data_IF_482878103881
#
_entry.id   IF_482878103881
#
_cell.length_a   1.000
_cell.length_b   1.000
_cell.length_c   1.000
_cell.angle_alpha   90.00
_cell.angle_beta   90.00
_cell.angle_gamma   90.00
#
_symmetry.space_group_name_H-M   'P 1'
#
loop_
_entity.id
_entity.type
_entity.pdbx_description
1 polymer ?
#
# COMPACT_ATOMS: atom_id res chain seq x y z
N UNK A 1 14.58 -60.20 -1.15
CA UNK A 1 14.91 -58.76 -1.85
C UNK A 1 13.83 -58.40 -2.10
N UNK A 2 14.01 -56.96 -0.46
CA UNK A 2 12.50 -55.92 -1.21
C UNK A 2 13.10 -54.91 -1.47
N UNK A 3 12.65 -54.02 -2.69
CA UNK A 3 13.28 -52.92 -3.08
C UNK A 3 12.02 -51.96 -2.51
N UNK A 4 12.77 -51.12 -1.74
CA UNK A 4 12.06 -49.79 -1.21
C UNK A 4 12.88 -48.87 -2.43
N UNK A 5 10.88 -48.23 -2.60
CA UNK A 5 10.76 -47.47 -3.18
C UNK A 5 10.75 -46.02 -2.71
N UNK A 6 11.83 -45.37 -2.80
CA UNK A 6 11.88 -43.90 -2.88
C UNK A 6 11.15 -43.11 -3.42
N UNK A 7 10.23 -42.79 -3.09
CA UNK A 7 9.05 -41.35 -3.47
C UNK A 7 9.48 -40.47 -3.48
N UNK A 8 10.38 -39.43 -4.28
CA UNK A 8 10.58 -38.73 -4.60
C UNK A 8 9.85 -38.05 -4.34
N UNK A 9 9.50 -37.06 -3.15
CA UNK A 9 8.61 -35.92 -2.77
C UNK A 9 9.68 -34.95 -3.66
N UNK A 10 8.34 -34.79 -4.36
CA UNK A 10 8.28 -33.39 -5.22
C UNK A 10 8.05 -32.11 -4.74
N UNK A 11 8.86 -31.56 -4.06
CA UNK A 11 7.99 -30.17 -3.61
C UNK A 11 8.32 -29.12 -4.49
N UNK A 12 7.09 -28.80 -4.65
CA UNK A 12 6.51 -27.81 -5.23
C UNK A 12 6.68 -26.72 -4.45
N UNK A 13 7.90 -26.23 -4.49
CA UNK A 13 8.13 -24.66 -4.28
C UNK A 13 7.01 -23.66 -4.86
N UNK A 14 6.31 -23.18 -4.26
CA UNK A 14 5.52 -22.10 -4.78
C UNK A 14 5.96 -21.22 -4.71
N UNK A 15 6.29 -20.98 -6.19
CA UNK A 15 7.36 -19.64 -6.16
C UNK A 15 6.42 -18.27 -5.46
N UNK A 16 7.13 -17.99 -4.52
CA UNK A 16 6.22 -16.58 -3.77
C UNK A 16 6.65 -15.33 -4.18
N UNK A 17 5.63 -14.71 -4.74
CA UNK A 17 5.34 -13.62 -5.80
C UNK A 17 5.16 -12.61 -4.75
N UNK A 18 5.73 -11.25 -4.57
CA UNK A 18 5.67 -9.93 -3.99
C UNK A 18 4.90 -9.09 -5.12
N UNK A 19 3.69 -8.89 -4.72
CA UNK A 19 2.61 -7.84 -5.68
C UNK A 19 3.38 -6.05 -5.19
N UNK A 20 3.95 -6.16 -6.75
CA UNK A 20 4.46 -4.70 -6.39
C UNK A 20 3.35 -3.28 -6.72
N UNK A 21 3.33 -2.34 -5.84
CA UNK A 21 2.06 -1.50 -6.49
C UNK A 21 2.33 -0.07 -6.84
N UNK A 22 3.00 0.38 -7.96
CA UNK A 22 3.08 1.67 -8.21
C UNK A 22 2.67 2.39 -7.30
N UNK A 23 2.99 3.57 -7.01
CA UNK A 23 2.11 5.00 -5.78
C UNK A 23 2.32 6.29 -7.39
N UNK A 24 0.63 6.63 -7.12
CA UNK A 24 0.30 7.61 -8.20
C UNK A 24 -0.10 8.62 -6.67
N UNK A 25 0.58 9.61 -6.63
CA UNK A 25 -0.18 10.90 -5.59
C UNK A 25 -0.55 11.67 -6.10
N UNK A 26 -1.98 12.11 -6.39
CA UNK A 26 -2.27 13.30 -6.99
C UNK A 26 -2.81 14.52 -5.54
N UNK A 27 -1.92 15.85 -6.12
CA UNK A 27 -2.39 16.98 -5.61
C UNK A 27 -2.60 18.05 -6.34
N UNK A 28 -3.87 19.18 -6.49
CA UNK A 28 -3.86 19.56 -7.18
C UNK A 28 -4.14 19.51 -8.72
N UNK A 29 -4.76 18.56 -9.18
CA UNK A 29 -4.62 17.68 -10.53
C UNK A 29 -3.74 17.08 -11.05
N UNK A 30 -1.99 17.22 -10.09
CA UNK A 30 -1.13 16.45 -10.66
C UNK A 30 -0.59 15.19 -10.21
N UNK A 31 0.47 14.77 -10.89
CA UNK A 31 1.00 13.66 -10.17
C UNK A 31 2.26 14.08 -9.45
N UNK A 32 2.06 13.81 -8.25
CA UNK A 32 3.11 14.05 -7.25
C UNK A 32 3.67 13.06 -6.94
N UNK A 33 5.07 13.66 -6.03
CA UNK A 33 6.00 12.80 -4.41
C UNK A 33 6.01 14.10 -3.78
N UNK A 34 6.14 13.55 -2.93
CA UNK A 34 6.16 14.75 -1.31
C UNK A 34 7.44 13.83 -0.77
N UNK A 35 8.38 14.58 0.24
CA UNK A 35 9.59 13.72 1.02
C UNK A 35 8.89 14.08 2.77
N UNK A 36 8.51 12.58 3.16
CA UNK A 36 7.92 12.35 4.41
C UNK A 36 6.99 13.14 4.53
N UNK A 37 5.87 12.85 3.75
CA UNK A 37 4.69 13.41 3.43
C UNK A 37 4.48 15.25 4.07
N UNK A 38 5.60 15.90 3.85
CA UNK A 38 5.76 17.17 4.02
C UNK A 38 5.24 17.99 2.69
N UNK A 39 4.47 18.90 3.17
CA UNK A 39 3.41 20.05 2.32
C UNK A 39 4.88 20.89 1.87
N UNK A 40 4.63 21.40 0.20
CA UNK A 40 5.77 22.25 0.15
C UNK A 40 6.61 21.59 -0.54
N UNK A 41 6.99 20.30 -0.43
CA UNK A 41 7.98 19.56 -0.49
C UNK A 41 7.99 18.59 -2.20
N UNK A 42 6.67 18.86 -3.11
CA UNK A 42 6.26 18.47 -4.17
C UNK A 42 7.44 18.69 -5.18
N UNK A 43 7.91 17.34 -6.12
CA UNK A 43 8.10 17.18 -6.86
C UNK A 43 7.10 16.78 -7.66
N UNK A 44 6.84 17.29 -9.09
CA UNK A 44 5.55 17.46 -10.15
C UNK A 44 6.01 16.26 -10.89
N UNK A 45 5.23 15.51 -11.26
CA UNK A 45 5.46 14.32 -12.78
C UNK A 45 4.82 14.38 -13.48
N UNK A 46 3.68 15.63 -13.59
CA UNK A 46 2.79 15.96 -14.89
C UNK A 46 1.13 15.22 -14.36
N UNK A 47 0.75 14.58 -15.77
CA UNK A 47 -0.55 13.81 -15.67
C UNK A 47 -0.56 12.75 -14.95
N UNK A 48 -1.43 12.61 -14.32
CA UNK A 48 -2.25 11.43 -13.38
C UNK A 48 -2.67 10.64 -14.42
N UNK A 49 -2.60 10.38 -15.08
CA UNK A 49 -3.44 9.84 -16.49
C UNK A 49 -2.46 9.29 -16.99
N UNK A 50 -1.29 9.32 -17.21
CA UNK A 50 -0.25 9.14 -18.16
C UNK A 50 0.98 8.44 -17.39
N UNK A 51 1.17 9.29 -16.01
CA UNK A 51 1.61 8.29 -14.92
C UNK A 51 1.17 7.02 -14.30
N UNK A 52 -0.24 6.53 -14.93
CA UNK A 52 -0.90 5.41 -14.03
C UNK A 52 -0.72 4.48 -15.42
N UNK A 53 -1.25 5.16 -17.26
CA UNK A 53 -0.67 4.12 -17.73
C UNK A 53 1.00 3.63 -17.97
N UNK A 54 1.44 4.53 -17.59
CA UNK A 54 3.13 4.33 -18.19
C UNK A 54 3.35 3.40 -17.18
N UNK A 55 2.62 3.19 -16.02
CA UNK A 55 2.72 1.83 -15.17
C UNK A 55 2.26 0.68 -15.62
N UNK A 56 1.12 0.32 -16.03
CA UNK A 56 0.10 -0.46 -16.60
C UNK A 56 0.92 -1.09 -17.66
N UNK A 57 1.99 -0.37 -18.91
CA UNK A 57 2.05 -0.20 -20.15
C UNK A 57 3.37 -0.92 -19.36
N UNK A 58 4.16 -0.48 -18.42
CA UNK A 58 5.66 -1.28 -17.94
C UNK A 58 5.14 -2.83 -17.52
N UNK A 59 4.18 -3.36 -17.44
CA UNK A 59 3.35 -4.53 -16.52
C UNK A 59 3.12 -4.30 -15.12
N UNK A 60 2.79 -3.45 -14.61
CA UNK A 60 2.29 -2.82 -13.11
C UNK A 60 0.81 -4.01 -13.43
N UNK A 61 0.52 -4.89 -12.52
CA UNK A 61 -1.17 -5.53 -12.48
C UNK A 61 -1.36 -4.96 -11.08
N UNK A 62 -0.95 -4.05 -10.39
CA UNK A 62 -1.86 -3.02 -9.53
C UNK A 62 -1.08 -1.32 -9.53
N UNK A 63 -1.84 -0.52 -9.06
CA UNK A 63 -2.01 0.80 -8.87
C UNK A 63 -1.91 0.85 -7.23
N UNK A 64 -1.08 1.66 -6.42
CA UNK A 64 -1.38 2.56 -5.50
C UNK A 64 -1.89 3.79 -5.82
N UNK A 65 -3.41 4.45 -5.58
CA UNK A 65 -3.18 5.84 -6.22
C UNK A 65 -4.31 6.51 -4.98
N UNK A 66 -3.53 7.85 -4.56
CA UNK A 66 -3.46 8.50 -3.70
C UNK A 66 -4.12 10.24 -4.03
N UNK A 67 -5.66 10.35 -3.43
CA UNK A 67 -6.21 11.99 -3.15
C UNK A 67 -5.29 12.91 -2.22
N UNK A 68 -3.95 13.26 -2.07
CA UNK A 68 -3.48 14.29 -1.52
C UNK A 68 -4.43 15.29 -1.20
N UNK A 69 -5.23 15.65 -1.76
CA UNK A 69 -5.60 17.14 -1.36
C UNK A 69 -7.31 16.50 -0.39
N UNK A 70 -7.41 15.34 -0.60
CA UNK A 70 -8.61 14.93 0.15
C UNK A 70 -8.13 14.20 1.48
N UNK A 71 -6.68 13.63 1.48
CA UNK A 71 -5.94 13.40 3.00
C UNK A 71 -5.67 14.55 3.56
N UNK A 72 -5.48 15.75 3.31
CA UNK A 72 -4.96 17.21 3.78
C UNK A 72 -6.35 17.78 4.15
N UNK A 73 -7.59 17.34 3.50
CA UNK A 73 -8.33 18.37 3.88
C UNK A 73 -8.81 19.62 2.94
N UNK A 74 -7.42 19.39 2.12
CA UNK A 74 -7.65 20.72 0.94
C UNK A 74 -8.72 21.17 -0.05
N UNK A 75 -8.84 19.89 -0.47
CA UNK A 75 -10.26 19.81 -1.54
C UNK A 75 -10.24 18.59 -2.30
N UNK A 76 -10.27 18.23 -3.24
CA UNK A 76 -10.31 16.69 -3.57
C UNK A 76 -10.79 16.36 -4.97
N UNK A 77 -8.97 15.33 -5.55
CA UNK A 77 -9.52 14.89 -7.00
C UNK A 77 -10.01 14.17 -7.45
N UNK A 78 -11.35 13.67 -7.03
CA UNK A 78 -12.66 12.31 -6.56
C UNK A 78 -12.69 11.94 -8.20
N UNK A 79 -12.91 13.06 -8.73
CA UNK A 79 -13.77 12.96 -10.33
C UNK A 79 -12.48 12.71 -11.15
N UNK A 80 -11.64 13.35 -11.45
CA UNK A 80 -9.90 13.01 -11.83
C UNK A 80 -9.67 11.75 -11.85
N UNK A 81 -9.87 10.88 -10.28
CA UNK A 81 -9.04 9.65 -9.92
C UNK A 81 -10.04 8.86 -10.52
N UNK A 82 -11.26 8.59 -10.96
CA UNK A 82 -12.45 8.23 -11.04
C UNK A 82 -11.96 8.14 -12.74
N UNK A 83 -11.58 9.19 -13.33
CA UNK A 83 -10.96 8.68 -14.31
C UNK A 83 -9.79 8.12 -14.62
N UNK A 84 -8.97 8.13 -13.88
CA UNK A 84 -7.87 7.57 -14.03
C UNK A 84 -7.86 5.78 -13.83
N UNK A 85 -8.95 5.69 -12.66
CA UNK A 85 -9.65 4.37 -12.61
C UNK A 85 -10.20 3.97 -14.08
N UNK A 86 -10.81 4.79 -14.55
CA UNK A 86 -11.94 4.07 -15.68
C UNK A 86 -10.85 3.79 -16.72
N UNK A 87 -9.58 4.46 -17.11
CA UNK A 87 -9.00 4.17 -18.29
C UNK A 87 -7.84 2.78 -18.20
N UNK A 88 -7.95 2.32 -16.91
CA UNK A 88 -7.19 1.11 -16.82
C UNK A 88 -7.67 0.07 -16.55
N UNK A 89 -6.98 -1.07 -17.24
CA UNK A 89 -6.84 -2.33 -16.79
C UNK A 89 -6.49 -3.02 -15.65
N UNK A 90 -5.76 -2.56 -14.62
CA UNK A 90 -5.27 -3.21 -13.80
C UNK A 90 -5.84 -2.98 -12.51
N UNK A 91 -6.20 -3.73 -11.44
CA UNK A 91 -5.88 -3.43 -9.76
C UNK A 91 -5.79 -2.34 -9.36
N UNK A 92 -6.50 -1.23 -9.03
CA UNK A 92 -6.71 0.02 -8.18
C UNK A 92 -6.60 -0.23 -7.05
N UNK A 93 -6.13 0.31 -6.13
CA UNK A 93 -5.96 0.54 -4.37
C UNK A 93 -5.66 2.00 -4.26
N UNK A 94 -7.03 2.71 -3.85
CA UNK A 94 -7.73 3.98 -3.67
C UNK A 94 -7.06 4.25 -2.17
N UNK A 95 -6.83 5.74 -2.16
CA UNK A 95 -6.50 6.18 -0.58
C UNK A 95 -7.09 7.23 -1.16
N UNK A 96 -6.60 8.20 0.42
CA UNK A 96 -7.15 9.54 0.43
C UNK A 96 -8.84 10.20 0.72
N UNK A 97 -8.81 10.78 1.93
CA UNK A 97 -9.73 11.60 2.41
C UNK A 97 -10.92 10.62 2.78
N UNK A 98 -10.95 8.83 2.73
CA UNK A 98 -11.83 8.38 3.37
C UNK A 98 -12.47 7.92 4.56
N UNK A 99 -13.30 9.12 5.16
CA UNK A 99 -13.69 8.95 6.38
C UNK A 99 -15.28 9.05 6.75
N UNK A 100 -15.95 8.96 5.67
CA UNK A 100 -17.70 8.23 5.87
C UNK A 100 -18.08 7.29 4.66
N UNK A 101 -19.35 7.41 5.00
CA UNK A 101 -20.18 6.42 3.99
C UNK A 101 -20.19 6.82 2.89
N UNK A 102 -20.19 8.44 2.50
CA UNK A 102 -20.24 9.38 1.61
C UNK A 102 -18.94 9.08 0.47
N UNK A 103 -18.16 9.29 1.34
CA UNK A 103 -16.42 9.08 0.62
C UNK A 103 -16.56 7.38 0.19
N UNK A 104 -16.33 6.69 0.73
CA UNK A 104 -16.25 5.55 1.01
C UNK A 104 -17.45 5.13 -0.72
N UNK A 105 -18.12 5.21 -0.41
CA UNK A 105 -19.36 4.75 -1.84
C UNK A 105 -18.58 5.15 -2.60
N UNK A 106 -17.97 6.55 -2.71
CA UNK A 106 -17.89 7.45 -4.08
C UNK A 106 -16.48 6.46 -4.31
N UNK A 107 -15.55 6.23 -3.22
CA UNK A 107 -14.59 5.63 -3.99
C UNK A 107 -14.66 3.94 -4.40
N UNK A 108 -15.54 3.62 -3.67
CA UNK A 108 -16.11 2.26 -3.97
C UNK A 108 -16.45 2.10 -5.51
N UNK A 109 -17.43 3.59 -5.75
CA UNK A 109 -18.04 3.18 -6.98
C UNK A 109 -17.12 3.31 -8.44
N UNK A 110 -15.79 4.09 -7.93
CA UNK A 110 -14.95 4.23 -9.21
C UNK A 110 -14.57 3.02 -9.99
N UNK A 111 -15.01 1.89 -8.64
CA UNK A 111 -14.25 0.51 -9.96
C UNK A 111 -13.51 0.09 -9.56
N UNK A 112 -12.42 0.42 -8.34
CA UNK A 112 -11.74 0.50 -7.61
C UNK A 112 -11.36 -1.11 -7.17
N UNK A 113 -10.28 -1.76 -6.71
CA UNK A 113 -10.25 -3.18 -6.39
C UNK A 113 -10.74 -3.14 -5.25
N UNK A 114 -10.02 -2.51 -4.10
CA UNK A 114 -9.53 -1.70 -3.02
C UNK A 114 -9.68 -0.43 -2.33
N UNK A 115 -9.82 0.04 -1.22
CA UNK A 115 -9.78 0.99 -0.74
C UNK A 115 -8.93 1.32 0.51
N UNK A 116 -8.08 2.33 1.06
CA UNK A 116 -6.92 1.92 1.93
C UNK A 116 -7.83 3.07 2.54
N UNK A 117 -8.27 2.52 3.66
CA UNK A 117 -8.47 3.37 5.04
C UNK A 117 -7.19 3.76 6.21
N UNK A 118 -6.59 4.68 5.90
CA UNK A 118 -5.88 6.02 7.22
C UNK A 118 -6.51 6.53 8.60
N UNK A 119 -6.35 7.55 8.85
CA UNK A 119 -6.87 7.97 9.72
C UNK A 119 -8.23 7.69 10.38
N UNK A 120 -9.15 7.54 9.41
CA UNK A 120 -10.42 7.27 9.99
C UNK A 120 -10.40 5.83 10.26
N UNK A 121 -9.68 5.25 9.96
CA UNK A 121 -9.66 3.94 11.24
C UNK A 121 -9.47 3.97 12.53
N UNK A 122 -8.16 4.78 12.81
CA UNK A 122 -7.73 5.37 14.11
C UNK A 122 -9.11 6.10 14.83
N UNK A 123 -9.65 6.79 14.06
CA UNK A 123 -10.37 7.95 14.78
C UNK A 123 -12.04 7.70 14.48
N UNK A 124 -12.53 6.60 13.81
CA UNK A 124 -13.67 6.73 13.67
C UNK A 124 -13.76 4.57 13.81
N UNK A 125 -13.40 4.15 15.12
CA UNK A 125 -13.34 2.79 15.40
C UNK A 125 -14.55 1.64 15.10
N UNK A 126 -16.05 2.32 15.19
CA UNK A 126 -16.50 1.94 15.22
C UNK A 126 -17.40 1.86 13.98
N UNK A 127 -17.17 3.03 12.76
CA UNK A 127 -17.43 3.17 11.74
C UNK A 127 -16.55 2.05 11.08
N UNK A 128 -15.41 1.84 11.03
CA UNK A 128 -14.25 1.00 10.65
C UNK A 128 -14.58 -0.55 10.83
N UNK A 129 -14.83 -0.54 11.79
CA UNK A 129 -15.38 -2.06 12.26
C UNK A 129 -17.02 -1.82 11.11
N UNK A 130 -17.63 -1.59 10.72
CA UNK A 130 -19.01 -1.54 10.16
C UNK A 130 -18.46 -2.09 8.46
N UNK A 131 -17.91 -0.62 8.44
CA UNK A 131 -17.28 -0.99 7.06
C UNK A 131 -16.06 -2.73 6.72
N UNK A 132 -15.32 -2.96 7.78
CA UNK A 132 -14.91 -3.90 7.59
C UNK A 132 -15.59 -4.93 7.25
N UNK A 133 -16.40 -5.15 8.26
CA UNK A 133 -17.49 -6.37 8.45
C UNK A 133 -18.57 -6.31 6.97
N UNK A 134 -18.91 -5.20 6.09
CA UNK A 134 -19.48 -5.18 5.07
C UNK A 134 -18.51 -5.19 3.73
N UNK A 135 -17.65 -4.81 3.56
CA UNK A 135 -16.95 -4.91 2.46
C UNK A 135 -15.61 -5.84 2.15
N UNK A 136 -14.82 -6.60 3.85
CA UNK A 136 -14.24 -7.40 3.37
C UNK A 136 -12.94 -7.25 3.10
N UNK A 137 -12.19 -8.00 1.80
CA UNK A 137 -11.38 -7.87 1.21
C UNK A 137 -10.80 -6.91 0.26
N UNK A 138 -12.30 -6.00 0.13
CA UNK A 138 -12.13 -4.46 -0.59
C UNK A 138 -11.77 -3.33 0.33
N UNK A 139 -11.34 -3.73 1.80
CA UNK A 139 -10.93 -2.88 2.76
C UNK A 139 -9.52 -2.84 2.70
N UNK A 140 -8.83 -2.40 2.97
CA UNK A 140 -7.30 -2.47 3.24
C UNK A 140 -7.28 -1.52 4.87
N UNK A 141 -6.46 -1.51 6.00
CA UNK A 141 -6.15 -0.65 6.49
C UNK A 141 -4.75 0.18 6.67
N UNK A 142 -4.61 1.47 6.29
CA UNK A 142 -3.27 2.25 6.56
C UNK A 142 -2.89 2.46 7.84
N UNK A 143 -1.54 1.98 7.85
CA UNK A 143 -0.71 2.08 9.33
C UNK A 143 0.45 2.65 9.20
N UNK A 144 0.50 3.86 9.22
CA UNK A 144 1.28 4.99 9.12
C UNK A 144 2.35 5.08 10.77
N UNK A 145 3.50 4.48 10.58
CA UNK A 145 4.15 4.32 11.73
C UNK A 145 5.72 4.71 11.88
N UNK A 146 5.61 5.27 13.32
CA UNK A 146 6.22 6.28 13.60
C UNK A 146 7.34 5.16 15.01
N UNK A 147 8.14 4.63 14.65
CA UNK A 147 8.40 3.44 15.94
C UNK A 147 7.66 2.79 16.04
N UNK A 148 7.05 2.84 17.07
CA UNK A 148 5.53 2.12 17.70
C UNK A 148 4.05 2.93 17.91
N UNK A 149 4.57 4.13 17.71
CA UNK A 149 2.92 5.27 17.57
C UNK A 149 2.83 4.94 16.52
N UNK A 150 1.12 5.08 16.13
CA UNK A 150 0.70 5.42 14.91
C UNK A 150 0.54 6.62 14.77
N UNK A 151 0.46 7.42 13.25
CA UNK A 151 0.51 8.56 12.78
C UNK A 151 -0.81 8.76 12.32
N UNK A 152 -1.83 10.30 12.20
CA UNK A 152 -2.88 9.97 11.99
C UNK A 152 -3.18 11.55 11.28
N UNK A 153 -3.72 11.49 10.04
CA UNK A 153 -4.16 13.20 9.48
C UNK A 153 -2.96 13.97 9.29
N UNK A 154 -2.25 13.37 8.39
CA UNK A 154 -0.77 12.98 7.68
C UNK A 154 0.08 13.51 8.35
N UNK A 155 0.43 12.71 9.03
CA UNK A 155 1.52 12.68 10.43
C UNK A 155 1.71 13.62 10.99
N UNK A 156 0.23 14.50 11.73
CA UNK A 156 1.04 15.87 12.34
C UNK A 156 0.37 14.93 13.79
N UNK A 157 -0.40 14.63 13.79
CA UNK A 157 -1.34 13.76 15.64
C UNK A 157 -0.80 12.03 15.25
N UNK A 158 -0.80 11.55 16.43
CA UNK A 158 -0.44 10.44 17.09
C UNK A 158 -1.77 9.66 16.98
N UNK A 159 -2.05 8.38 16.76
CA UNK A 159 -2.91 8.03 16.43
C UNK A 159 -3.45 6.30 17.07
N UNK A 160 -2.20 5.91 18.20
CA UNK A 160 -2.05 5.62 18.69
C UNK A 160 -0.97 4.42 19.26
N UNK A 161 -1.15 3.47 20.17
CA UNK A 161 -0.18 1.80 19.80
C UNK A 161 -0.19 1.13 18.40
N UNK A 162 0.69 0.62 17.41
CA UNK A 162 0.40 -0.30 16.73
C UNK A 162 -0.08 -1.29 16.56
N UNK A 163 0.52 -2.18 17.75
CA UNK A 163 -0.37 -3.34 18.19
C UNK A 163 -1.11 -3.40 18.63
N UNK A 164 -1.57 -2.61 19.46
CA UNK A 164 -2.94 -2.79 20.03
C UNK A 164 -4.63 -2.55 18.96
N UNK A 165 -3.77 -1.52 17.77
CA UNK A 165 -4.30 -0.96 16.91
C UNK A 165 -4.75 -2.49 15.80
N UNK A 166 -3.93 -3.34 16.10
CA UNK A 166 -4.03 -4.43 14.75
C UNK A 166 -5.06 -5.26 15.56
N UNK A 167 -4.47 -5.65 16.77
CA UNK A 167 -4.99 -6.20 17.58
C UNK A 167 -6.73 -6.15 17.51
N UNK A 168 -7.39 -5.07 17.50
CA UNK A 168 -8.27 -4.54 17.54
C UNK A 168 -8.92 -4.78 16.13
N UNK A 169 -8.42 -4.25 15.02
CA UNK A 169 -8.83 -4.79 13.86
C UNK A 169 -8.93 -5.85 13.01
N UNK A 170 -7.90 -6.98 13.72
CA UNK A 170 -8.00 -8.31 13.35
C UNK A 170 -9.20 -9.09 13.90
N UNK A 171 -9.94 -8.50 15.29
CA UNK A 171 -11.12 -9.23 16.25
C UNK A 171 -11.87 -8.62 15.30
N UNK A 172 -11.77 -7.76 14.07
CA UNK A 172 -13.12 -7.27 13.44
C UNK A 172 -13.05 -7.68 12.11
N UNK A 173 -11.63 -8.75 11.67
CA UNK A 173 -11.50 -9.12 10.46
C UNK A 173 -11.32 -8.41 9.31
N UNK A 174 -10.47 -7.63 9.93
CA UNK A 174 -9.39 -6.62 8.84
C UNK A 174 -8.94 -7.55 7.49
N UNK A 175 -9.06 -7.54 6.43
CA UNK A 175 -8.58 -8.11 5.61
C UNK A 175 -6.79 -7.94 5.41
N UNK A 176 -6.42 -6.63 5.18
CA UNK A 176 -5.40 -6.64 5.13
C UNK A 176 -4.82 -5.28 5.74
N UNK A 177 -3.35 -5.01 6.02
CA UNK A 177 -2.60 -3.75 6.21
C UNK A 177 -2.07 -3.01 5.30
N UNK A 178 -2.08 -2.14 5.09
CA UNK A 178 -0.80 -1.05 4.45
C UNK A 178 0.12 -0.50 5.51
N UNK A 179 1.06 -0.92 5.76
CA UNK A 179 2.34 -0.55 7.06
C UNK A 179 3.25 0.36 6.16
N UNK A 180 3.75 1.58 6.91
CA UNK A 180 4.17 2.91 6.11
C UNK A 180 5.23 3.19 7.01
N UNK A 181 6.19 2.93 7.43
CA UNK A 181 7.35 3.51 8.09
C UNK A 181 7.36 5.20 7.84
N UNK A 182 7.23 6.10 8.24
CA UNK A 182 6.51 7.43 7.96
C UNK A 182 8.08 8.41 8.19
N UNK A 183 9.51 7.43 8.66
CA UNK A 183 10.85 7.99 8.82
C UNK A 183 11.23 7.53 7.79
N UNK A 184 11.28 6.36 7.60
CA UNK A 184 11.74 5.84 5.44
C UNK A 184 11.14 7.04 4.36
N UNK A 185 9.66 6.84 4.27
CA UNK A 185 8.75 7.10 2.81
C UNK A 185 9.81 8.56 2.57
N UNK A 186 9.93 8.34 1.04
CA UNK A 186 10.37 9.53 0.49
C UNK A 186 11.84 9.68 0.53
N UNK A 187 12.35 8.57 1.41
CA UNK A 187 13.50 8.61 1.63
C UNK A 187 15.20 7.89 0.81
N UNK A 188 14.14 6.99 -0.03
CA UNK A 188 15.50 6.15 -0.78
C UNK A 188 16.51 5.53 0.58
N UNK A 189 16.25 5.10 1.73
CA UNK A 189 16.93 4.44 2.27
C UNK A 189 16.65 3.11 3.22
N UNK A 190 16.01 2.35 2.22
CA UNK A 190 15.40 0.80 2.38
C UNK A 190 14.28 0.76 3.39
N UNK A 191 13.21 0.11 3.10
CA UNK A 191 12.18 -0.17 4.00
C UNK A 191 12.91 -0.68 5.70
N UNK A 192 12.01 -0.59 5.97
CA UNK A 192 11.86 -1.04 7.75
C UNK A 192 11.56 -2.70 7.55
N UNK A 193 12.51 -3.67 7.55
CA UNK A 193 12.34 -5.19 7.51
C UNK A 193 11.72 -5.65 8.83
N UNK A 194 12.57 -4.98 10.00
CA UNK A 194 12.01 -5.25 11.28
C UNK A 194 10.60 -5.16 11.67
N UNK A 195 10.37 -3.89 11.43
CA UNK A 195 9.06 -3.62 11.49
C UNK A 195 8.25 -4.54 11.12
N UNK A 196 8.05 -4.54 9.67
CA UNK A 196 7.29 -5.47 8.97
C UNK A 196 7.38 -7.17 9.36
N UNK A 197 8.66 -7.65 10.19
CA UNK A 197 8.84 -9.13 11.02
C UNK A 197 7.93 -8.86 12.39
N UNK A 198 7.92 -7.64 12.99
CA UNK A 198 7.12 -7.25 14.03
C UNK A 198 5.66 -7.77 13.91
N UNK A 199 5.72 -6.64 12.32
CA UNK A 199 3.93 -6.91 12.37
C UNK A 199 3.43 -8.02 11.80
N UNK A 200 3.91 -8.89 11.18
CA UNK A 200 3.98 -10.35 10.78
C UNK A 200 3.68 -11.47 11.76
N UNK A 201 4.79 -10.64 13.11
CA UNK A 201 4.44 -11.71 14.16
C UNK A 201 2.98 -11.48 15.12
N UNK A 202 2.68 -10.66 15.09
CA UNK A 202 1.32 -10.77 15.83
C UNK A 202 -0.09 -10.67 14.61
N UNK A 203 -0.26 -10.45 13.76
CA UNK A 203 -1.79 -10.75 12.36
C UNK A 203 -1.37 -11.76 11.65
N UNK A 204 -2.04 -12.63 10.99
CA UNK A 204 -2.05 -13.19 9.91
C UNK A 204 -2.96 -12.39 8.55
N UNK A 205 -3.26 -11.67 9.02
CA UNK A 205 -3.81 -10.54 7.50
C UNK A 205 -2.57 -10.28 7.18
N UNK A 206 -2.79 -10.05 5.30
CA UNK A 206 -1.60 -10.14 4.85
C UNK A 206 -0.98 -8.42 4.83
N UNK A 207 0.26 -7.81 4.92
CA UNK A 207 1.03 -7.03 4.95
C UNK A 207 1.66 -6.33 3.41
N UNK A 208 0.62 -4.92 2.83
CA UNK A 208 1.87 -4.67 1.76
C UNK A 208 2.96 -3.44 2.88
N UNK A 209 4.07 -3.68 2.40
CA UNK A 209 4.77 -2.88 2.71
C UNK A 209 4.67 -1.50 1.89
N UNK A 210 4.98 -0.57 2.98
CA UNK A 210 5.09 0.70 2.16
C UNK A 210 6.60 1.92 2.96
N UNK A 211 7.01 2.98 2.42
CA UNK A 211 8.01 3.93 2.05
C UNK A 211 9.29 2.65 2.56
N UNK A 212 10.62 3.94 1.84
CA UNK A 212 11.66 3.75 1.95
C UNK A 212 12.19 2.97 1.01
N UNK A 213 12.11 2.09 0.25
CA UNK A 213 12.51 1.34 -0.81
C UNK A 213 13.06 1.79 -2.21
N UNK A 214 14.27 1.29 -1.99
CA UNK A 214 15.20 2.36 -2.74
C UNK A 214 16.25 1.82 -4.11
N UNK A 215 15.95 0.25 -4.33
CA UNK A 215 17.10 -0.77 -4.82
C UNK A 215 16.43 -1.88 -5.15
N UNK A 216 16.75 -2.21 -6.24
CA UNK A 216 16.37 -3.82 -6.15
C UNK A 216 16.21 -4.90 -5.39
N UNK A 217 17.84 -4.80 -4.61
CA UNK A 217 17.98 -5.66 -3.41
C UNK A 217 16.99 -5.77 -2.29
N UNK A 218 16.18 -4.42 -2.04
CA UNK A 218 15.35 -3.84 -1.34
C UNK A 218 13.89 -4.51 -1.44
N UNK A 219 13.88 -4.60 -3.38
CA UNK A 219 12.76 -5.92 -3.01
C UNK A 219 12.67 -7.15 -3.25
N UNK A 220 14.12 -7.37 -3.00
CA UNK A 220 14.33 -9.08 -2.67
C UNK A 220 14.08 -9.32 -1.41
N UNK A 221 14.59 -8.44 -0.53
CA UNK A 221 14.83 -8.63 0.98
C UNK A 221 12.87 -8.59 1.16
N UNK A 222 11.98 -7.71 0.62
CA UNK A 222 10.55 -7.79 1.10
C UNK A 222 10.09 -9.14 0.62
N UNK A 223 10.43 -9.22 -0.81
CA UNK A 223 9.93 -10.79 -1.51
C UNK A 223 10.26 -11.69 -0.19
N UNK A 224 11.37 -11.87 0.18
CA UNK A 224 11.90 -13.07 1.42
C UNK A 224 10.87 -12.89 2.67
N UNK A 225 10.34 -11.88 2.59
CA UNK A 225 8.87 -11.98 3.69
C UNK A 225 7.88 -12.49 3.77
N UNK A 226 7.56 -12.85 2.37
CA UNK A 226 6.09 -13.51 2.07
C UNK A 226 5.54 -14.08 2.18
N UNK A 227 6.78 -15.82 2.53
CA UNK A 227 6.29 -16.49 3.49
C UNK A 227 5.97 -16.23 4.99
N UNK A 228 6.23 -15.14 5.40
CA UNK A 228 5.38 -14.81 6.50
C UNK A 228 4.93 -13.82 6.79
N UNK A 229 3.92 -13.02 5.43
CA UNK A 229 2.97 -12.50 5.46
C UNK A 229 2.37 -11.04 4.80
N UNK A 230 3.93 -10.91 3.96
CA UNK A 230 4.26 -9.61 3.47
C UNK A 230 3.63 -10.12 1.87
N UNK A 231 2.92 -9.92 1.61
CA UNK A 231 1.86 -9.91 -0.11
C UNK A 231 2.32 -8.87 -0.82
N UNK A 232 2.49 -7.34 -0.55
CA UNK A 232 3.03 -6.51 -1.68
C UNK A 232 3.63 -5.42 -1.04
N UNK A 233 4.36 -4.83 -2.11
CA UNK A 233 4.86 -3.36 -2.03
C UNK A 233 4.60 -1.94 -2.64
N UNK A 234 4.33 -1.31 -1.61
CA UNK A 234 3.75 0.07 -3.02
C UNK A 234 5.30 0.70 -2.48
N UNK A 235 5.20 1.23 -4.43
CA UNK A 235 6.57 2.00 -4.86
C UNK A 235 6.28 3.48 -5.13
N UNK A 236 6.95 4.06 -4.46
CA UNK A 236 6.87 5.76 -5.06
C UNK A 236 7.79 6.38 -5.74
N UNK A 237 9.06 6.98 -5.01
CA UNK A 237 10.13 8.01 -5.14
C UNK A 237 10.82 7.36 -6.21
N UNK A 238 11.21 5.90 -5.94
CA UNK A 238 12.33 5.52 -6.42
C UNK A 238 12.45 4.76 -7.90
N UNK A 239 10.83 4.87 -8.17
CA UNK A 239 10.67 5.05 -9.66
C UNK A 239 10.37 6.15 -10.17
N UNK A 240 10.56 7.36 -9.49
CA UNK A 240 10.03 8.46 -10.74
C UNK A 240 11.92 8.96 -10.31
N UNK A 241 12.38 8.60 -9.50
CA UNK A 241 13.96 9.20 -9.33
C UNK A 241 14.69 8.43 -10.59
N UNK A 242 13.92 7.26 -10.88
CA UNK A 242 14.60 5.94 -11.94
C UNK A 242 16.19 5.36 -11.52
N UNK A 243 15.81 5.02 -10.05
CA UNK A 243 16.73 4.27 -9.64
C UNK A 243 16.84 3.10 -9.81
N UNK A 244 15.20 1.98 -10.23
CA UNK A 244 15.78 1.17 -11.37
C UNK A 244 14.24 1.34 -11.95
N UNK A 245 13.96 0.70 -13.01
CA UNK A 245 12.83 0.41 -14.03
C UNK A 245 11.60 -0.40 -13.12
N UNK A 246 10.25 -0.38 -13.48
CA UNK A 246 9.17 -1.02 -13.04
C UNK A 246 9.47 -2.01 -13.57
N UNK A 247 9.89 -2.86 -14.67
CA UNK A 247 10.49 -4.22 -15.26
C UNK A 247 11.50 -4.96 -14.87
N UNK A 248 12.35 -4.31 -14.09
CA UNK A 248 13.47 -4.87 -13.24
C UNK A 248 12.95 -5.15 -11.91
N UNK A 249 11.96 -4.50 -11.16
CA UNK A 249 11.22 -4.31 -10.34
C UNK A 249 10.65 -5.76 -10.10
N UNK A 250 9.59 -5.54 -11.02
CA UNK A 250 8.51 -7.06 -11.50
C UNK A 250 9.46 -8.04 -11.96
N UNK A 251 10.76 -8.39 -12.31
CA UNK A 251 11.57 -9.24 -12.31
C UNK A 251 12.28 -9.92 -11.25
N UNK A 252 12.46 -8.94 -10.32
CA UNK A 252 12.76 -9.58 -8.88
C UNK A 252 12.16 -9.52 -7.78
N UNK A 253 10.89 -9.41 -8.09
CA UNK A 253 9.13 -9.74 -7.58
C UNK A 253 9.04 -11.21 -7.48
N UNK A 254 9.19 -11.35 -8.91
CA UNK A 254 8.53 -12.80 -8.95
C UNK A 254 9.72 -13.91 -8.80
#
# INVERSE_FOLDING_TARGET
MTINNFKSENSNSEILKLELLPAVDVKDGKAVRLVQGELGSESNYGSPIDAALDFQNAGAEWIHLVDLDAAFGLGSNAELLAEVIGKLDIKVELSGGIRDDQSLNRALATGCKRVNLGTAALENPEWTEKVISKYGDRIAVGLDVRGRTLAARGWTKEGGDLFETIERLDRNGCARYVVTDVTKDGTLKGPNLDLLRSVCAVTKAPIVASGGIASLEDIKSLRELVSIGVEGAIMGKALYAGAFSLKDALMVAN
#
